data_IF_628487776470
#
_entry.id   IF_628487776470
#
_cell.length_a   1.000
_cell.length_b   1.000
_cell.length_c   1.000
_cell.angle_alpha   90.00
_cell.angle_beta   90.00
_cell.angle_gamma   90.00
#
_symmetry.space_group_name_H-M   'P 1'
#
loop_
_entity.id
_entity.type
_entity.pdbx_description
1 polymer ?
#
# COMPACT_ATOMS: atom_id res chain seq x y z
N UNK A 1 -1.57 -59.42 57.50
CA UNK A 1 -1.49 -59.55 56.23
C UNK A 1 -1.17 -58.34 55.18
N UNK A 2 -0.44 -57.77 54.59
CA UNK A 2 -0.10 -58.67 53.12
C UNK A 2 -0.42 -57.04 52.19
N UNK A 3 0.61 -56.45 51.65
CA UNK A 3 0.95 -55.36 50.57
C UNK A 3 -0.07 -56.23 49.18
N UNK A 4 -0.57 -55.43 48.91
CA UNK A 4 -1.17 -55.45 47.09
C UNK A 4 -0.13 -54.56 46.52
N UNK A 5 0.72 -55.25 45.66
CA UNK A 5 1.31 -54.78 44.16
C UNK A 5 0.93 -55.67 43.63
N UNK A 6 0.56 -54.51 42.17
CA UNK A 6 -0.01 -55.11 41.06
C UNK A 6 1.00 -54.95 40.11
N UNK A 7 1.49 -56.39 39.40
CA UNK A 7 2.27 -56.25 38.41
C UNK A 7 1.46 -56.49 36.57
N UNK A 8 2.06 -55.69 36.09
CA UNK A 8 1.68 -56.67 34.71
C UNK A 8 2.86 -55.69 33.68
N UNK A 9 2.91 -56.55 32.29
CA UNK A 9 3.90 -56.85 31.90
C UNK A 9 4.67 -55.90 30.90
N UNK A 10 6.42 -56.25 30.11
CA UNK A 10 7.31 -55.99 29.42
C UNK A 10 6.41 -56.38 28.25
N UNK A 11 6.85 -55.77 27.09
CA UNK A 11 6.59 -55.78 25.72
C UNK A 11 7.90 -55.43 25.21
N UNK A 12 9.29 -56.54 24.43
CA UNK A 12 10.17 -55.86 23.62
C UNK A 12 9.63 -55.37 22.53
N UNK A 13 11.18 -54.22 22.13
CA UNK A 13 10.93 -54.19 20.90
C UNK A 13 12.25 -54.62 19.88
N UNK A 14 11.64 -54.23 18.86
CA UNK A 14 13.50 -55.12 18.07
C UNK A 14 13.33 -53.48 17.25
N UNK A 15 14.55 -52.87 16.94
CA UNK A 15 15.01 -52.49 15.88
C UNK A 15 15.34 -52.58 14.45
N UNK A 16 14.92 -51.79 13.36
CA UNK A 16 15.55 -51.86 12.21
C UNK A 16 15.92 -50.85 11.42
N UNK A 17 17.03 -51.13 10.84
CA UNK A 17 17.14 -49.72 9.77
C UNK A 17 18.09 -50.73 8.91
N UNK A 18 18.18 -50.09 7.55
CA UNK A 18 18.48 -49.07 6.63
C UNK A 18 17.41 -49.07 5.52
N UNK A 19 17.25 -47.78 4.96
CA UNK A 19 16.81 -47.68 3.59
C UNK A 19 17.76 -46.45 2.94
N UNK A 20 18.80 -47.25 2.25
CA UNK A 20 19.74 -46.07 1.56
C UNK A 20 18.81 -45.20 0.52
N UNK A 21 19.22 -44.28 -0.08
CA UNK A 21 19.63 -43.35 -1.55
C UNK A 21 19.95 -43.23 -2.35
N UNK A 22 20.18 -43.77 -3.71
CA UNK A 22 20.82 -43.46 -4.61
C UNK A 22 21.45 -42.23 -5.29
N UNK A 23 22.63 -41.48 -5.35
CA UNK A 23 22.97 -40.69 -5.83
C UNK A 23 22.66 -40.71 -7.71
N UNK A 24 21.76 -39.55 -8.04
CA UNK A 24 21.74 -39.45 -9.45
C UNK A 24 22.73 -38.42 -9.97
N UNK A 25 24.14 -38.58 -10.83
CA UNK A 25 24.81 -38.09 -11.65
C UNK A 25 24.05 -37.64 -13.18
N UNK A 26 23.87 -36.44 -13.52
CA UNK A 26 23.91 -36.14 -14.38
C UNK A 26 24.45 -34.85 -15.10
N UNK A 27 25.70 -35.31 -16.08
CA UNK A 27 26.51 -34.86 -17.29
C UNK A 27 27.20 -36.16 -18.16
N UNK A 28 27.37 -35.70 -19.51
CA UNK A 28 27.44 -34.53 -20.21
C UNK A 28 27.28 -35.17 -21.66
N UNK A 29 26.55 -34.63 -23.03
CA UNK A 29 27.17 -33.98 -24.29
C UNK A 29 26.59 -32.85 -24.67
N UNK A 30 27.57 -32.75 -25.69
CA UNK A 30 27.15 -31.68 -27.02
C UNK A 30 26.48 -32.24 -27.94
N UNK A 31 26.16 -31.69 -28.58
CA UNK A 31 25.96 -31.56 -30.43
C UNK A 31 25.48 -30.30 -31.04
N UNK A 32 26.12 -29.73 -31.48
CA UNK A 32 26.18 -29.06 -32.82
C UNK A 32 24.99 -29.62 -34.18
N UNK A 33 24.21 -28.73 -34.32
CA UNK A 33 24.00 -29.11 -35.69
C UNK A 33 23.40 -27.39 -36.64
N UNK A 34 24.16 -26.97 -37.31
CA UNK A 34 23.99 -25.49 -38.50
C UNK A 34 22.89 -26.38 -39.42
N UNK A 35 21.72 -25.79 -39.96
CA UNK A 35 21.76 -26.14 -41.07
C UNK A 35 20.80 -24.61 -41.75
N UNK A 36 21.05 -24.54 -42.94
CA UNK A 36 20.96 -22.95 -43.52
C UNK A 36 19.48 -22.52 -44.01
N UNK A 37 19.70 -21.21 -43.79
CA UNK A 37 18.55 -20.42 -44.93
C UNK A 37 17.86 -21.37 -46.07
N UNK A 38 16.57 -20.91 -46.82
CA UNK A 38 16.38 -20.18 -48.02
C UNK A 38 15.41 -19.09 -47.95
N UNK A 39 15.61 -17.92 -48.74
CA UNK A 39 14.81 -17.07 -48.89
C UNK A 39 13.67 -16.05 -49.74
N UNK A 40 13.32 -15.58 -49.69
CA UNK A 40 12.46 -14.52 -51.11
C UNK A 40 11.25 -15.07 -51.42
N UNK A 41 10.38 -13.93 -52.03
CA UNK A 41 10.10 -12.82 -51.77
C UNK A 41 8.70 -12.56 -51.51
N UNK A 42 7.96 -11.23 -50.97
CA UNK A 42 7.62 -10.48 -51.67
C UNK A 42 6.09 -10.27 -51.92
N UNK A 43 4.94 -9.32 -51.31
CA UNK A 43 3.98 -8.37 -52.32
C UNK A 43 3.54 -7.90 -50.44
N UNK A 44 3.75 -6.46 -51.38
CA UNK A 44 2.65 -5.29 -51.04
C UNK A 44 1.54 -5.29 -51.04
N UNK A 45 0.29 -4.67 -50.22
CA UNK A 45 -0.49 -3.25 -50.55
C UNK A 45 -0.76 -2.89 -49.68
N UNK A 46 -0.70 -1.74 -49.14
CA UNK A 46 -1.18 0.02 -49.42
C UNK A 46 -2.39 0.01 -48.79
N UNK A 47 -2.13 0.90 -48.09
CA UNK A 47 -3.75 1.23 -47.49
C UNK A 47 -4.21 2.40 -48.44
N UNK A 48 -5.59 2.41 -48.40
CA UNK A 48 -6.28 3.85 -49.37
C UNK A 48 -7.95 4.17 -49.00
N UNK A 49 -7.76 5.60 -47.64
CA UNK A 49 -8.96 6.47 -48.12
C UNK A 49 -8.64 7.54 -49.10
N UNK A 50 -9.27 8.47 -49.25
CA UNK A 50 -10.99 8.89 -49.22
C UNK A 50 -10.91 9.24 -50.80
N UNK A 51 -12.24 9.19 -51.28
CA UNK A 51 -12.88 10.57 -51.94
C UNK A 51 -14.73 10.31 -52.13
N UNK A 52 -15.21 11.01 -51.72
CA UNK A 52 -16.17 11.85 -52.19
C UNK A 52 -18.10 11.03 -52.82
N UNK A 53 -18.05 11.93 -52.24
CA UNK A 53 -20.25 12.53 -52.73
C UNK A 53 -20.96 11.31 -53.28
N UNK A 54 -22.25 11.94 -53.14
CA UNK A 54 -23.40 12.26 -53.83
C UNK A 54 -24.90 11.88 -52.96
N UNK A 55 -25.19 12.59 -53.11
CA UNK A 55 -27.10 12.81 -51.66
C UNK A 55 -27.50 12.51 -52.89
N UNK A 56 -28.80 11.63 -52.35
CA UNK A 56 -30.40 12.29 -53.32
C UNK A 56 -31.18 11.48 -52.84
N UNK A 57 -32.60 12.10 -52.34
CA UNK A 57 -33.93 11.47 -52.20
C UNK A 57 -34.08 10.13 -53.27
N UNK A 58 -34.99 9.43 -52.69
CA UNK A 58 -36.71 9.38 -52.65
C UNK A 58 -37.49 8.11 -52.23
N UNK A 59 -38.29 8.63 -51.48
CA UNK A 59 -40.02 7.67 -51.64
C UNK A 59 -39.86 6.46 -51.24
N UNK A 60 -40.77 5.91 -50.27
CA UNK A 60 -42.13 5.40 -50.03
C UNK A 60 -42.96 4.85 -48.93
N UNK A 61 -43.48 5.65 -47.85
CA UNK A 61 -45.14 5.50 -47.80
C UNK A 61 -44.88 4.59 -45.91
N UNK A 62 -45.38 4.15 -45.35
CA UNK A 62 -46.67 5.18 -44.92
C UNK A 62 -47.75 4.87 -43.48
N UNK A 63 -48.14 5.95 -42.74
CA UNK A 63 -48.93 6.01 -42.11
C UNK A 63 -48.40 5.54 -40.39
N UNK A 64 -48.98 6.33 -39.14
CA UNK A 64 -50.23 7.22 -38.65
C UNK A 64 -49.69 8.12 -37.85
N UNK A 65 -49.16 9.02 -37.25
CA UNK A 65 -50.58 9.98 -36.39
C UNK A 65 -50.40 10.14 -34.98
N UNK A 66 -50.58 10.68 -34.22
CA UNK A 66 -50.96 12.32 -33.56
C UNK A 66 -50.09 12.46 -32.48
N UNK A 67 -49.00 13.68 -32.44
CA UNK A 67 -49.15 14.84 -32.36
C UNK A 67 -50.08 15.40 -31.65
N UNK A 68 -49.91 17.05 -30.59
CA UNK A 68 -48.70 17.76 -30.27
C UNK A 68 -48.78 18.81 -29.18
N UNK A 69 -48.17 20.12 -28.57
CA UNK A 69 -48.44 20.60 -27.87
C UNK A 69 -48.27 22.29 -27.75
N UNK A 70 -48.99 22.96 -27.04
CA UNK A 70 -48.80 24.06 -27.05
C UNK A 70 -49.81 24.90 -25.92
N UNK A 71 -49.19 25.82 -24.84
CA UNK A 71 -48.81 27.23 -25.20
C UNK A 71 -48.58 28.33 -23.73
N UNK A 72 -47.89 29.01 -23.88
CA UNK A 72 -47.78 30.52 -23.95
C UNK A 72 -48.14 30.77 -21.86
N UNK A 73 -47.24 31.59 -21.21
CA UNK A 73 -47.56 32.83 -21.24
C UNK A 73 -46.31 33.62 -20.01
N UNK A 74 -46.15 34.79 -20.57
CA UNK A 74 -45.07 36.15 -19.94
C UNK A 74 -46.12 37.28 -20.19
N UNK A 75 -45.80 38.19 -19.00
CA UNK A 75 -45.63 39.50 -19.36
C UNK A 75 -44.78 40.08 -17.84
N UNK A 76 -44.07 41.35 -17.66
CA UNK A 76 -43.39 42.14 -18.82
C UNK A 76 -42.64 43.02 -17.94
N UNK A 77 -41.85 43.86 -18.11
CA UNK A 77 -40.73 44.90 -17.32
C UNK A 77 -41.14 46.06 -16.74
N UNK A 78 -40.53 46.41 -15.96
CA UNK A 78 -39.86 48.30 -15.68
C UNK A 78 -41.07 49.21 -15.00
N UNK A 79 -40.84 50.12 -14.01
CA UNK A 79 -39.47 50.80 -13.95
C UNK A 79 -39.47 51.79 -12.52
N UNK A 80 -38.24 52.49 -12.24
CA UNK A 80 -37.78 53.30 -11.69
C UNK A 80 -38.48 54.05 -10.24
N UNK A 81 -37.15 54.09 -9.35
CA UNK A 81 -37.30 55.10 -8.26
C UNK A 81 -38.35 56.05 -7.84
N UNK A 82 -37.93 57.31 -6.62
CA UNK A 82 -37.42 56.76 -5.40
C UNK A 82 -38.71 57.03 -4.20
N UNK A 83 -38.47 56.83 -3.16
CA UNK A 83 -38.78 57.73 -1.63
C UNK A 83 -37.94 57.24 -0.35
N UNK A 84 -37.72 58.15 0.06
CA UNK A 84 -36.56 58.68 1.56
C UNK A 84 -37.22 57.98 2.60
N UNK A 85 -36.58 57.68 3.47
CA UNK A 85 -36.53 57.89 5.00
C UNK A 85 -38.04 57.69 6.01
N UNK A 86 -37.65 56.79 6.97
CA UNK A 86 -37.10 57.02 7.92
C UNK A 86 -37.50 55.81 8.83
N UNK A 87 -36.67 55.40 10.14
CA UNK A 87 -36.87 54.91 11.29
C UNK A 87 -37.31 53.73 11.40
N UNK A 88 -35.98 52.93 11.74
CA UNK A 88 -36.26 51.98 13.08
C UNK A 88 -34.62 51.15 13.32
N UNK A 89 -34.72 50.73 14.59
CA UNK A 89 -33.72 51.31 15.53
C UNK A 89 -32.27 50.15 15.59
N UNK A 90 -30.90 50.14 16.39
CA UNK A 90 -30.11 49.69 16.19
C UNK A 90 -30.42 48.54 17.15
N UNK A 91 -29.32 48.10 16.88
CA UNK A 91 -28.54 47.20 17.58
C UNK A 91 -28.57 45.41 17.37
N UNK A 92 -27.39 44.99 16.39
CA UNK A 92 -26.57 43.93 17.19
C UNK A 92 -25.34 43.66 16.51
N UNK A 93 -24.64 44.27 16.35
CA UNK A 93 -23.18 44.29 15.64
C UNK A 93 -22.24 42.92 16.66
N UNK A 94 -22.91 41.56 16.23
CA UNK A 94 -21.94 40.47 16.37
C UNK A 94 -20.24 41.32 15.76
N UNK A 95 -19.39 41.52 16.60
CA UNK A 95 -17.55 41.80 16.44
C UNK A 95 -17.10 40.14 16.58
N UNK A 96 -17.56 39.59 15.51
CA UNK A 96 -16.30 38.18 15.61
C UNK A 96 -15.23 38.74 14.65
N UNK A 97 -14.32 39.37 15.63
CA UNK A 97 -12.84 39.06 15.49
C UNK A 97 -12.41 37.47 15.26
N UNK A 98 -12.66 36.71 14.42
CA UNK A 98 -12.00 35.23 14.53
C UNK A 98 -10.57 35.29 14.30
N UNK A 99 -9.37 35.37 15.41
CA UNK A 99 -8.58 34.92 14.69
C UNK A 99 -8.27 33.62 13.53
N UNK A 100 -7.94 33.95 12.21
CA UNK A 100 -7.86 32.42 11.40
C UNK A 100 -7.28 31.03 12.19
N UNK A 101 -7.82 29.80 11.86
CA UNK A 101 -7.53 28.76 12.79
C UNK A 101 -6.07 28.88 12.78
N UNK A 102 -5.65 28.71 13.78
CA UNK A 102 -4.09 28.18 13.87
C UNK A 102 -4.31 26.50 13.89
N UNK A 103 -3.65 26.56 13.22
CA UNK A 103 -3.20 24.86 12.73
C UNK A 103 -2.97 24.42 14.08
N UNK A 104 -4.17 23.58 14.52
CA UNK A 104 -3.71 22.90 15.79
C UNK A 104 -2.84 21.58 15.29
N UNK A 105 -1.70 22.13 15.25
CA UNK A 105 -0.73 20.63 15.31
C UNK A 105 -0.79 20.36 17.34
N UNK A 106 -1.64 19.76 17.67
CA UNK A 106 -1.81 19.36 18.87
C UNK A 106 -1.16 17.98 18.86
N UNK A 107 0.44 18.26 19.23
CA UNK A 107 1.25 17.35 19.39
C UNK A 107 0.22 16.18 20.40
N UNK A 108 0.07 14.86 20.00
CA UNK A 108 -0.36 14.31 21.15
C UNK A 108 0.90 13.60 21.77
N UNK A 109 0.80 13.35 23.02
CA UNK A 109 1.92 13.52 23.99
C UNK A 109 2.28 12.27 23.45
N UNK A 110 3.31 11.59 23.15
CA UNK A 110 3.99 10.23 23.01
C UNK A 110 3.38 9.90 24.29
N UNK A 111 3.40 8.86 25.10
CA UNK A 111 3.70 8.15 26.04
C UNK A 111 5.45 7.56 25.74
N UNK A 112 5.97 8.18 27.44
CA UNK A 112 7.90 8.36 27.08
C UNK A 112 7.75 6.89 27.17
N UNK A 113 7.12 5.82 27.36
CA UNK A 113 7.14 4.43 26.89
C UNK A 113 6.44 3.71 26.47
N UNK A 114 6.69 3.50 24.95
CA UNK A 114 5.68 2.90 24.27
C UNK A 114 6.71 1.45 23.96
N UNK A 115 5.31 0.62 23.79
CA UNK A 115 5.81 -0.48 23.84
C UNK A 115 6.84 -1.22 22.63
N UNK A 116 7.95 -1.73 22.40
CA UNK A 116 8.68 -2.20 21.26
C UNK A 116 8.67 -3.87 21.43
N UNK A 117 7.86 -4.34 20.26
CA UNK A 117 8.03 -5.80 20.31
C UNK A 117 9.26 -6.90 19.60
N UNK A 118 9.50 -7.99 20.12
CA UNK A 118 10.52 -8.93 19.42
C UNK A 118 9.70 -9.30 18.33
N UNK A 119 10.79 -10.12 17.36
CA UNK A 119 10.03 -10.62 16.04
C UNK A 119 8.47 -11.56 16.61
N UNK A 120 8.97 -12.36 18.17
CA UNK A 120 8.14 -13.77 18.45
C UNK A 120 6.81 -12.95 18.80
N UNK A 121 6.94 -11.90 19.22
CA UNK A 121 5.85 -11.01 20.10
C UNK A 121 5.45 -10.57 19.04
N UNK A 122 5.86 -10.09 17.62
CA UNK A 122 4.96 -9.00 16.94
C UNK A 122 4.23 -10.54 15.68
N UNK A 123 4.89 -11.64 15.94
CA UNK A 123 4.34 -12.83 15.12
C UNK A 123 2.96 -13.40 15.84
N UNK A 124 3.31 -13.72 17.18
CA UNK A 124 1.97 -14.00 18.19
C UNK A 124 1.06 -12.96 18.32
N UNK A 125 1.14 -11.99 18.13
CA UNK A 125 -0.06 -10.69 17.77
C UNK A 125 -0.89 -10.56 16.79
N UNK A 126 -0.05 -10.90 15.38
CA UNK A 126 -0.62 -11.05 14.69
C UNK A 126 -1.39 -12.13 14.41
N UNK A 127 -1.14 -13.61 14.91
CA UNK A 127 -1.63 -14.49 14.82
C UNK A 127 -3.14 -14.49 15.77
N UNK A 128 -2.79 -13.40 16.76
CA UNK A 128 -4.20 -13.54 17.63
C UNK A 128 -5.42 -12.84 17.43
N UNK A 129 -4.71 -11.81 16.05
CA UNK A 129 -5.15 -11.07 15.72
C UNK A 129 -6.54 -11.53 14.53
N UNK A 130 -6.12 -12.90 13.80
CA UNK A 130 -6.64 -13.17 12.98
C UNK A 130 -6.66 -14.48 13.61
N UNK A 131 -6.66 -15.25 14.64
CA UNK A 131 -7.63 -15.89 15.71
C UNK A 131 -8.54 -15.80 15.43
N UNK A 132 -9.57 -17.07 16.31
CA UNK A 132 -11.58 -17.20 16.52
C UNK A 132 -11.83 -16.28 17.07
N UNK A 133 -10.76 -15.55 18.28
CA UNK A 133 -10.86 -15.16 19.40
C UNK A 133 -11.28 -13.28 18.90
N UNK A 134 -10.45 -13.05 17.96
CA UNK A 134 -10.47 -11.57 17.69
C UNK A 134 -11.25 -11.43 16.37
N UNK A 135 -10.93 -12.49 15.44
CA UNK A 135 -11.70 -12.90 14.15
C UNK A 135 -11.35 -11.68 12.46
N UNK A 136 -10.28 -10.96 12.96
CA UNK A 136 -9.51 -10.07 11.48
C UNK A 136 -9.54 -11.48 10.76
N UNK A 137 -9.55 -10.82 9.22
CA UNK A 137 -8.99 -11.39 8.21
C UNK A 137 -7.92 -10.79 7.74
N UNK A 138 -6.62 -11.32 6.80
CA UNK A 138 -5.45 -11.03 6.51
C UNK A 138 -5.84 -9.79 5.72
N UNK A 139 -6.93 -9.49 4.94
CA UNK A 139 -7.74 -8.66 3.82
C UNK A 139 -7.74 -7.27 4.70
N UNK A 140 -8.52 -7.69 5.92
CA UNK A 140 -8.94 -6.91 6.65
C UNK A 140 -7.86 -5.71 7.19
N UNK A 141 -6.83 -6.31 7.62
CA UNK A 141 -5.47 -5.85 8.85
C UNK A 141 -4.74 -4.95 7.64
N UNK A 142 -4.24 -5.94 6.35
CA UNK A 142 -3.47 -5.45 5.25
C UNK A 142 -4.32 -3.62 4.71
N UNK A 143 -5.46 -4.22 4.41
CA UNK A 143 -6.12 -2.84 4.47
C UNK A 143 -5.96 -1.54 4.88
N UNK A 144 -6.01 -1.53 6.28
CA UNK A 144 -5.79 -0.76 7.24
C UNK A 144 -4.63 -0.61 7.55
N UNK A 145 -3.74 -1.50 7.14
CA UNK A 145 -2.30 -0.99 7.39
C UNK A 145 -1.50 -0.35 6.24
N UNK A 146 -2.21 -0.74 4.93
CA UNK A 146 -1.65 -0.02 3.68
C UNK A 146 -2.25 1.54 3.25
N UNK A 147 -3.34 1.44 4.12
CA UNK A 147 -4.05 3.18 4.67
C UNK A 147 -3.13 3.62 5.30
N UNK A 148 -2.85 3.08 6.29
CA UNK A 148 -2.24 3.71 7.31
C UNK A 148 -0.47 4.39 6.93
N UNK A 149 0.12 3.47 5.80
CA UNK A 149 0.89 4.04 5.11
C UNK A 149 0.89 4.91 4.28
N UNK A 150 -0.16 5.06 3.51
CA UNK A 150 -0.61 6.25 2.59
C UNK A 150 -0.73 7.46 3.73
N UNK A 151 -1.32 7.12 4.30
CA UNK A 151 -1.55 8.52 5.71
C UNK A 151 -0.24 9.40 5.90
N UNK A 152 0.50 8.08 6.33
CA UNK A 152 1.97 8.16 6.44
C UNK A 152 2.76 8.72 5.67
N UNK A 153 2.74 8.75 4.37
CA UNK A 153 3.04 9.70 2.86
C UNK A 153 2.44 10.78 2.78
N UNK A 154 1.31 10.73 2.86
CA UNK A 154 0.84 12.10 3.15
C UNK A 154 0.83 13.21 4.45
N UNK A 155 1.72 12.51 5.09
CA UNK A 155 2.18 13.82 5.94
C UNK A 155 3.49 13.80 5.54
N UNK A 156 4.02 13.28 5.39
CA UNK A 156 5.63 13.35 5.19
C UNK A 156 6.04 14.25 4.10
N UNK A 157 5.30 14.38 3.03
CA UNK A 157 5.19 14.57 1.41
C UNK A 157 3.77 15.31 1.68
N UNK A 158 3.49 16.21 1.84
CA UNK A 158 1.88 16.55 1.82
C UNK A 158 1.74 17.38 0.76
N UNK A 159 0.61 16.67 0.35
CA UNK A 159 0.27 17.84 -1.79
C UNK A 159 -0.54 19.66 -0.80
N UNK A 160 0.39 20.41 -1.31
CA UNK A 160 0.35 21.83 -0.96
C UNK A 160 -1.13 21.91 -2.74
N UNK A 161 -2.19 22.72 -2.51
CA UNK A 161 -2.87 23.24 -4.00
C UNK A 161 -1.83 23.61 -4.92
N UNK A 162 -0.94 24.15 -4.63
CA UNK A 162 0.28 24.52 -5.43
C UNK A 162 0.84 23.44 -6.06
N UNK A 163 1.33 22.42 -5.81
CA UNK A 163 2.23 21.30 -6.14
C UNK A 163 1.19 19.73 -6.25
N UNK A 164 0.34 19.56 -6.17
CA UNK A 164 -0.97 18.63 -6.23
C UNK A 164 -0.36 17.58 -7.42
N UNK A 165 -0.05 18.31 -8.61
CA UNK A 165 0.06 16.68 -9.74
C UNK A 165 1.76 16.89 -9.57
N UNK A 166 2.93 16.92 -8.94
CA UNK A 166 3.88 16.43 -9.69
C UNK A 166 4.73 15.71 -8.46
N UNK A 167 3.76 15.45 -7.65
CA UNK A 167 4.72 14.65 -6.44
C UNK A 167 4.25 13.16 -6.63
N UNK A 168 5.65 12.29 -6.99
CA UNK A 168 5.90 11.16 -7.32
C UNK A 168 6.11 10.11 -6.69
N UNK A 169 5.70 9.00 -6.43
CA UNK A 169 5.78 8.39 -5.05
C UNK A 169 6.05 6.88 -6.31
N UNK A 170 6.90 6.34 -5.41
CA UNK A 170 7.37 4.80 -6.14
C UNK A 170 7.30 4.25 -4.66
N UNK A 171 6.14 3.09 -5.03
CA UNK A 171 6.10 1.90 -3.96
C UNK A 171 7.12 1.00 -4.64
N UNK A 172 7.46 -0.28 -3.72
CA UNK A 172 8.74 -1.00 -4.32
C UNK A 172 8.18 -2.48 -3.48
N UNK A 173 7.34 -3.22 -3.79
CA UNK A 173 6.77 -4.34 -2.98
C UNK A 173 7.41 -5.12 -3.40
N UNK A 174 7.76 -6.05 -1.81
CA UNK A 174 8.16 -7.32 -1.80
C UNK A 174 7.15 -8.43 -1.89
N UNK A 175 7.69 -9.67 -1.57
CA UNK A 175 6.59 -11.10 -1.89
C UNK A 175 5.91 -11.57 -0.90
N UNK A 176 5.74 -10.58 0.45
CA UNK A 176 5.54 -11.10 1.58
C UNK A 176 3.84 -10.60 1.40
N UNK A 177 3.71 -10.25 2.75
CA UNK A 177 2.44 -9.33 3.48
C UNK A 177 3.05 -8.22 3.53
N UNK A 178 4.27 -7.32 3.74
CA UNK A 178 4.90 -5.85 3.79
C UNK A 178 4.55 -5.80 1.91
N UNK A 179 4.68 -6.18 1.22
CA UNK A 179 4.28 -5.66 -0.07
C UNK A 179 3.34 -5.58 -0.47
N UNK A 180 2.11 -6.44 0.21
CA UNK A 180 0.50 -6.23 0.17
C UNK A 180 -0.12 -5.18 0.73
N UNK A 181 0.75 -4.63 1.71
CA UNK A 181 0.80 -3.43 2.32
C UNK A 181 1.25 -2.08 1.05
N UNK A 182 1.80 -2.30 0.85
CA UNK A 182 2.26 -1.67 -0.12
C UNK A 182 1.62 -1.17 -1.46
N UNK A 183 1.34 -2.42 -1.89
CA UNK A 183 0.14 -2.17 -2.82
C UNK A 183 -1.27 -1.79 -2.63
N UNK A 184 -1.89 -1.76 -1.24
CA UNK A 184 -2.85 -1.12 -0.49
C UNK A 184 -2.48 0.59 -0.80
N UNK A 185 -1.23 0.79 0.12
CA UNK A 185 -0.96 1.98 0.00
C UNK A 185 -0.90 2.76 -1.20
N UNK A 186 -0.40 2.01 -2.31
CA UNK A 186 -0.04 2.54 -3.57
C UNK A 186 -1.51 2.93 -4.23
N UNK A 187 -2.57 2.32 -4.07
CA UNK A 187 -4.08 2.40 -4.28
C UNK A 187 -4.84 3.75 -3.24
N UNK A 188 -4.26 3.75 -2.22
CA UNK A 188 -4.77 4.97 -1.79
C UNK A 188 -4.22 6.17 -1.84
N UNK A 189 -2.52 6.21 -1.87
CA UNK A 189 -2.10 7.10 -2.94
C UNK A 189 -2.28 8.04 -3.61
N UNK A 190 -3.25 7.21 -4.46
CA UNK A 190 -3.53 7.06 -6.10
C UNK A 190 -5.03 8.32 -5.31
N UNK A 191 -5.72 7.60 -4.86
CA UNK A 191 -7.01 8.38 -4.02
C UNK A 191 -6.78 9.61 -3.65
N UNK A 192 -5.47 9.86 -2.91
CA UNK A 192 -5.06 11.18 -2.41
C UNK A 192 -4.50 12.38 -2.89
N UNK A 193 -4.11 11.52 -4.17
CA UNK A 193 -3.77 12.71 -5.74
C UNK A 193 -2.62 12.34 -6.03
N UNK A 194 -1.62 11.61 -5.04
CA UNK A 194 -0.23 11.22 -5.93
C UNK A 194 -0.24 10.91 -7.35
N UNK A 195 0.89 11.19 -7.83
CA UNK A 195 1.03 10.45 -9.38
C UNK A 195 2.35 9.12 -8.59
N UNK A 196 1.57 7.62 -8.59
CA UNK A 196 2.01 6.50 -8.03
C UNK A 196 2.65 5.24 -9.67
N UNK A 197 3.58 5.04 -8.79
CA UNK A 197 4.40 3.74 -9.54
C UNK A 197 4.81 2.84 -8.29
N UNK A 198 4.31 1.57 -9.03
CA UNK A 198 4.59 0.44 -8.11
C UNK A 198 5.88 -0.70 -9.34
N UNK A 199 6.63 -1.09 -8.26
CA UNK A 199 7.79 -1.70 -8.64
C UNK A 199 7.59 -2.85 -7.56
N UNK A 200 7.32 -4.04 -8.60
CA UNK A 200 7.18 -5.46 -7.72
C UNK A 200 8.00 -6.55 -8.47
N UNK A 201 9.46 -6.67 -8.03
CA UNK A 201 9.98 -7.03 -9.02
C UNK A 201 9.74 -8.89 -8.70
N UNK A 202 8.86 -9.29 -7.32
CA UNK A 202 8.78 -10.68 -7.42
C UNK A 202 7.05 -11.22 -7.14
N UNK A 203 6.14 -10.59 -8.71
CA UNK A 203 4.90 -10.72 -7.53
C UNK A 203 4.27 -12.28 -7.10
N UNK A 204 4.00 -12.28 -6.09
CA UNK A 204 3.35 -13.66 -5.22
C UNK A 204 2.31 -14.51 -5.76
N UNK A 205 2.15 -15.03 -6.45
CA UNK A 205 0.87 -16.48 -7.09
C UNK A 205 0.37 -16.54 -5.79
N UNK A 206 -0.38 -15.77 -5.17
CA UNK A 206 -1.45 -15.81 -4.23
C UNK A 206 -3.18 -14.61 -4.51
N UNK A 207 -4.05 -14.98 -4.35
CA UNK A 207 -5.50 -14.51 -5.17
C UNK A 207 -5.68 -12.93 -4.02
N UNK A 208 -5.25 -13.61 -3.44
CA UNK A 208 -5.01 -12.03 -2.62
C UNK A 208 -4.23 -10.97 -3.14
N UNK A 209 -3.62 -11.05 -3.69
CA UNK A 209 -2.20 -10.19 -4.41
C UNK A 209 -2.46 -10.07 -5.83
N UNK A 210 -3.41 -11.15 -6.44
CA UNK A 210 -4.08 -10.69 -7.51
C UNK A 210 -5.22 -10.09 -7.21
N UNK A 211 -5.57 -9.75 -6.65
CA UNK A 211 -6.94 -9.19 -6.04
C UNK A 211 -6.30 -7.11 -5.97
N UNK A 212 -5.29 -7.50 -5.51
CA UNK A 212 -4.89 -6.25 -5.48
C UNK A 212 -4.44 -5.73 -6.80
N UNK A 213 -3.70 -6.40 -7.29
CA UNK A 213 -3.32 -6.01 -9.07
C UNK A 213 -4.20 -5.51 -9.97
N UNK A 214 -5.24 -6.23 -9.35
CA UNK A 214 -6.29 -5.55 -10.32
C UNK A 214 -7.24 -4.68 -10.17
N UNK A 215 -7.24 -4.37 -8.61
CA UNK A 215 -7.49 -3.06 -8.15
C UNK A 215 -6.65 -1.54 -8.88
N UNK A 216 -5.18 -1.95 -8.51
CA UNK A 216 -4.20 -1.25 -9.06
C UNK A 216 -4.87 -0.60 -10.51
N UNK A 217 -4.93 -1.79 -11.21
CA UNK A 217 -5.07 -1.82 -12.53
C UNK A 217 -6.22 -0.79 -12.96
N UNK A 218 -7.10 -1.34 -12.00
CA UNK A 218 -8.71 -0.39 -11.96
C UNK A 218 -8.65 1.68 -11.88
N UNK A 219 -7.49 1.14 -10.97
CA UNK A 219 -6.93 2.90 -10.05
C UNK A 219 -6.08 3.11 -10.96
N UNK A 220 -5.46 2.38 -12.66
CA UNK A 220 -4.66 3.33 -13.62
C UNK A 220 -3.28 3.33 -12.61
N UNK A 221 -3.07 2.64 -11.94
CA UNK A 221 -1.41 2.43 -10.87
C UNK A 221 -0.58 1.90 -11.52
N UNK A 222 0.53 2.19 -12.52
CA UNK A 222 1.22 1.52 -13.59
C UNK A 222 2.13 0.47 -12.53
N UNK A 223 2.26 -0.65 -12.85
CA UNK A 223 3.25 -1.51 -12.46
C UNK A 223 4.20 -2.28 -13.05
N UNK A 224 5.61 -2.14 -12.54
CA UNK A 224 6.70 -2.75 -13.49
C UNK A 224 7.10 -3.86 -12.56
N UNK A 225 7.03 -5.42 -13.02
CA UNK A 225 7.91 -6.39 -12.65
C UNK A 225 9.22 -6.68 -12.85
N UNK A 226 9.56 -6.91 -14.25
CA UNK A 226 10.75 -7.15 -15.00
C UNK A 226 12.46 -5.65 -14.17
N UNK A 227 12.59 -4.10 -14.98
CA UNK A 227 12.83 -3.47 -14.46
C UNK A 227 12.78 -2.77 -13.77
N UNK A 228 13.87 -2.47 -13.21
CA UNK A 228 13.28 -0.83 -12.38
C UNK A 228 13.06 0.42 -12.77
N UNK A 229 11.65 1.51 -12.38
CA UNK A 229 11.78 2.50 -13.12
C UNK A 229 12.87 3.43 -12.57
N UNK A 230 13.07 4.29 -13.49
CA UNK A 230 14.57 5.40 -13.27
C UNK A 230 13.96 6.15 -11.86
N UNK A 231 14.97 5.63 -10.75
CA UNK A 231 14.56 5.99 -9.57
C UNK A 231 14.35 7.35 -9.65
N UNK A 232 15.22 8.57 -10.39
CA UNK A 232 14.94 10.30 -10.25
C UNK A 232 14.04 10.59 -10.58
N UNK A 233 12.83 9.98 -11.01
CA UNK A 233 11.93 10.60 -11.35
C UNK A 233 11.10 10.95 -10.17
N UNK A 234 11.08 9.83 -9.13
CA UNK A 234 10.17 10.21 -7.92
C UNK A 234 10.77 11.23 -6.43
N UNK A 235 10.05 10.98 -5.87
CA UNK A 235 10.34 12.27 -4.82
C UNK A 235 10.44 11.77 -3.48
N UNK A 236 9.28 10.51 -3.53
CA UNK A 236 9.60 9.35 -2.29
C UNK A 236 9.77 8.22 -2.44
N UNK A 237 10.22 7.33 -2.11
CA UNK A 237 10.58 5.77 -2.70
C UNK A 237 9.67 5.02 -1.37
N UNK A 238 8.39 4.34 -1.41
CA UNK A 238 7.90 3.30 0.11
C UNK A 238 8.48 2.15 -0.04
N UNK A 239 9.61 2.01 0.69
CA UNK A 239 9.85 0.39 1.03
C UNK A 239 8.96 -0.29 1.50
N UNK A 240 8.57 -1.12 0.87
CA UNK A 240 7.32 -2.07 1.40
C UNK A 240 7.76 -3.42 0.77
N UNK A 241 9.12 -3.72 1.04
CA UNK A 241 9.96 -5.11 0.27
C UNK A 241 9.74 -5.83 1.62
N UNK A 242 10.74 -6.03 2.78
CA UNK A 242 10.39 -7.02 3.78
C UNK A 242 9.73 -6.55 5.09
N UNK A 243 9.15 -7.40 6.12
CA UNK A 243 8.53 -6.85 7.37
C UNK A 243 8.99 -7.35 8.09
N UNK A 244 8.44 -7.64 9.68
CA UNK A 244 8.92 -8.57 10.24
C UNK A 244 8.88 -9.59 10.55
N UNK A 245 8.53 -9.88 9.27
CA UNK A 245 8.37 -12.09 9.68
C UNK A 245 9.61 -12.50 8.52
N UNK A 246 10.56 -11.60 8.20
CA UNK A 246 11.72 -11.66 7.34
C UNK A 246 12.99 -12.26 7.88
N UNK A 247 13.33 -13.41 7.65
CA UNK A 247 14.54 -14.08 8.35
C UNK A 247 15.63 -14.65 7.27
N UNK A 248 16.96 -14.17 7.66
CA UNK A 248 17.78 -14.58 6.86
C UNK A 248 18.34 -13.50 6.18
N UNK A 249 18.96 -14.02 5.13
CA UNK A 249 20.17 -13.27 4.15
C UNK A 249 19.17 -12.49 2.79
N UNK A 250 19.47 -11.56 2.65
CA UNK A 250 18.67 -10.78 1.33
C UNK A 250 19.54 -11.18 -0.10
N UNK A 251 18.20 -11.57 -0.68
CA UNK A 251 18.83 -12.86 -1.96
C UNK A 251 18.48 -11.82 -3.04
N UNK A 252 18.92 -12.49 -4.73
CA UNK A 252 18.33 -11.71 -5.81
C UNK A 252 16.72 -12.06 -5.82
N UNK A 253 15.99 -11.11 -6.15
CA UNK A 253 16.24 -9.27 -7.06
C UNK A 253 16.91 -8.43 -6.35
N UNK A 254 16.04 -8.97 -4.76
CA UNK A 254 16.33 -7.88 -3.63
C UNK A 254 17.18 -7.45 -3.19
N UNK A 255 18.82 -7.92 -2.99
CA UNK A 255 20.12 -7.63 -3.06
C UNK A 255 20.05 -6.12 -4.07
N UNK A 256 19.91 -6.55 -5.11
CA UNK A 256 20.13 -5.09 -6.21
C UNK A 256 19.17 -4.16 -6.34
N UNK A 257 17.74 -4.66 -5.81
CA UNK A 257 16.88 -3.88 -5.84
C UNK A 257 17.09 -2.76 -4.44
N UNK A 258 17.98 -3.35 -3.18
CA UNK A 258 18.07 -2.59 -1.51
C UNK A 258 19.35 -1.72 -2.44
N UNK A 259 20.68 -2.69 -2.99
CA UNK A 259 21.22 -1.78 -3.44
C UNK A 259 21.26 -0.40 -4.55
N UNK A 260 20.45 -0.51 -5.26
CA UNK A 260 19.73 0.24 -6.16
C UNK A 260 19.13 1.95 -5.29
N UNK A 261 18.06 1.39 -4.03
CA UNK A 261 17.36 2.29 -3.92
C UNK A 261 18.18 3.18 -2.45
N UNK A 262 19.54 2.71 -1.56
CA UNK A 262 20.30 2.95 -1.24
C UNK A 262 21.30 3.90 -1.67
N UNK A 263 21.58 3.90 -3.44
CA UNK A 263 22.47 4.48 -3.45
C UNK A 263 21.95 5.96 -4.79
N UNK A 264 19.83 5.79 -4.63
CA UNK A 264 19.42 6.83 -5.67
C UNK A 264 19.36 7.79 -5.01
N UNK A 265 19.96 8.86 -3.38
CA UNK A 265 19.28 9.88 -3.13
C UNK A 265 18.29 10.24 -3.17
N UNK A 266 16.86 9.35 -2.90
CA UNK A 266 15.72 9.97 -2.82
C UNK A 266 15.24 9.54 -1.76
N UNK A 267 14.24 10.23 -0.86
CA UNK A 267 13.88 9.80 1.03
C UNK A 267 13.39 8.57 0.51
N UNK A 268 13.38 7.80 1.30
CA UNK A 268 12.68 6.47 1.37
C UNK A 268 11.79 6.54 2.78
N UNK A 269 10.57 5.92 2.95
CA UNK A 269 9.39 5.69 3.75
C UNK A 269 9.57 4.34 3.82
N UNK A 270 9.80 3.71 5.23
CA UNK A 270 9.88 2.04 5.31
C UNK A 270 8.73 1.83 5.56
N UNK A 271 8.52 0.44 5.21
CA UNK A 271 6.71 0.22 5.89
C UNK A 271 7.56 -0.66 6.80
N UNK A 272 6.92 -1.01 8.12
CA UNK A 272 6.99 -1.64 9.68
C UNK A 272 8.11 -1.96 9.60
N UNK A 273 9.07 -2.22 9.15
CA UNK A 273 10.44 -2.32 8.90
C UNK A 273 11.60 -1.96 7.84
N UNK A 274 12.78 -1.28 8.30
CA UNK A 274 13.96 -0.85 7.07
C UNK A 274 14.28 -1.95 6.56
N UNK A 275 14.37 -2.51 5.33
CA UNK A 275 14.19 -3.70 4.37
C UNK A 275 15.76 -3.82 4.43
N UNK A 276 16.09 -5.44 5.14
CA UNK A 276 17.42 -5.56 5.50
C UNK A 276 17.80 -4.98 6.94
N UNK A 277 17.02 -4.96 7.54
CA UNK A 277 17.30 -4.34 8.97
C UNK A 277 17.34 -5.84 9.75
N UNK A 278 17.95 -6.45 10.73
CA UNK A 278 17.47 -6.97 11.79
C UNK A 278 16.22 -7.04 12.61
N UNK A 279 15.43 -7.99 12.67
CA UNK A 279 14.08 -7.42 13.20
C UNK A 279 14.24 -6.41 14.80
N UNK A 280 15.34 -6.91 15.60
CA UNK A 280 15.29 -6.91 16.94
C UNK A 280 16.44 -5.84 17.12
N UNK A 281 17.58 -6.22 16.19
CA UNK A 281 19.14 -5.84 16.35
C UNK A 281 19.34 -4.29 15.56
N UNK A 282 18.60 -3.99 14.46
CA UNK A 282 18.64 -2.80 13.88
C UNK A 282 19.58 -3.45 12.61
N UNK A 283 20.21 -2.62 11.92
CA UNK A 283 21.36 -2.75 10.77
C UNK A 283 22.52 -3.14 10.90
N UNK A 284 22.66 -4.40 11.61
CA UNK A 284 23.82 -4.76 11.82
C UNK A 284 24.66 -5.32 11.31
N UNK A 285 24.22 -6.12 9.65
CA UNK A 285 24.94 -5.58 8.59
C UNK A 285 25.55 -4.86 8.04
N UNK A 286 24.94 -3.40 8.22
CA UNK A 286 25.39 -2.08 7.18
C UNK A 286 24.71 -2.68 5.86
N UNK A 287 23.93 -3.35 5.55
CA UNK A 287 23.55 -4.04 3.78
C UNK A 287 22.16 -3.12 4.13
N UNK A 288 21.36 -3.18 4.79
CA UNK A 288 19.87 -2.45 5.45
C UNK A 288 19.83 -0.95 4.39
N UNK A 289 18.77 -0.84 4.54
CA UNK A 289 17.90 0.74 4.03
C UNK A 289 18.54 1.86 5.06
N UNK A 290 18.76 3.15 5.02
CA UNK A 290 18.66 4.07 6.16
C UNK A 290 17.91 4.94 5.27
N UNK A 291 16.22 4.61 5.71
CA UNK A 291 15.20 5.41 5.50
C UNK A 291 15.08 6.73 6.18
N UNK A 292 14.22 7.93 5.92
CA UNK A 292 13.92 9.41 6.41
C UNK A 292 12.58 9.32 7.11
N UNK A 293 11.65 7.88 7.21
CA UNK A 293 10.53 7.77 7.52
C UNK A 293 10.52 6.47 7.84
N UNK A 294 10.20 6.24 9.19
CA UNK A 294 9.63 4.82 9.22
C UNK A 294 8.32 4.76 9.47
N UNK A 295 7.42 3.86 9.11
CA UNK A 295 5.61 3.50 9.60
C UNK A 295 6.04 1.94 10.20
N UNK A 296 5.71 2.02 11.64
CA UNK A 296 5.49 0.97 12.07
C UNK A 296 4.29 0.45 12.42
N UNK A 297 4.00 -0.94 12.10
CA UNK A 297 2.52 -0.98 11.93
C UNK A 297 1.79 -2.08 13.40
N UNK A 298 0.70 -1.54 13.82
CA UNK A 298 0.40 -1.91 14.98
C UNK A 298 1.14 -2.00 16.51
N UNK A 299 2.29 -1.98 16.68
CA UNK A 299 3.28 -1.28 17.21
C UNK A 299 4.90 -1.53 16.78
N UNK A 300 5.70 -0.46 17.26
CA UNK A 300 7.16 -0.47 17.03
C UNK A 300 7.52 -2.41 17.18
N UNK A 301 8.85 -2.08 16.65
CA UNK A 301 9.50 -3.95 16.46
C UNK A 301 10.73 -3.15 17.03
N UNK A 302 11.15 -3.98 17.71
CA UNK A 302 12.67 -3.58 18.69
C UNK A 302 13.90 -3.13 17.74
N UNK A 303 13.74 -2.95 16.54
CA UNK A 303 14.49 -2.59 15.66
C UNK A 303 15.00 -1.09 15.82
N UNK A 304 13.23 -0.48 15.98
CA UNK A 304 12.69 0.66 15.59
C UNK A 304 13.09 1.66 16.63
N UNK A 305 13.93 1.13 17.90
CA UNK A 305 14.66 1.70 18.57
C UNK A 305 15.98 2.15 18.52
N UNK A 306 16.42 1.94 17.42
CA UNK A 306 17.46 2.14 16.37
C UNK A 306 17.57 3.62 15.29
N UNK A 307 16.01 3.31 15.29
CA UNK A 307 15.59 4.39 14.57
C UNK A 307 15.72 5.60 14.73
N UNK A 308 16.21 6.91 14.32
CA UNK A 308 16.27 8.18 14.89
C UNK A 308 15.80 9.65 14.28
N UNK A 309 15.28 9.27 12.84
CA UNK A 309 14.40 10.11 12.54
C UNK A 309 13.23 10.09 12.29
N UNK A 310 12.25 10.67 11.50
CA UNK A 310 10.69 11.05 11.52
C UNK A 310 9.71 9.24 11.62
N UNK A 311 9.22 9.27 12.54
CA UNK A 311 9.09 7.59 12.95
C UNK A 311 7.23 8.10 13.17
N UNK A 312 6.30 7.40 12.48
CA UNK A 312 5.07 7.18 12.78
C UNK A 312 4.28 5.15 12.88
N UNK A 313 3.95 5.69 14.03
CA UNK A 313 2.28 4.83 14.37
C UNK A 313 1.46 4.21 14.03
N UNK A 314 1.38 3.20 12.82
CA UNK A 314 -0.01 3.21 12.43
C UNK A 314 -0.45 1.80 12.50
N UNK A 315 -2.06 1.35 11.84
CA UNK A 315 -2.56 0.30 11.99
C UNK A 315 -3.56 0.34 13.68
N UNK A 316 -4.44 1.59 13.37
CA UNK A 316 -5.32 1.80 14.24
C UNK A 316 -5.87 0.46 14.33
N UNK A 317 -6.01 -0.76 15.12
CA UNK A 317 -7.05 -1.68 14.95
C UNK A 317 -7.04 -2.66 16.19
N UNK A 318 -5.88 -2.27 16.93
CA UNK A 318 -5.60 -3.48 17.89
C UNK A 318 -6.66 -3.12 19.02
N UNK A 319 -7.48 -3.95 19.56
CA UNK A 319 -8.19 -4.17 20.22
C UNK A 319 -7.85 -4.04 21.97
N UNK A 320 -8.41 -3.66 22.77
CA UNK A 320 -8.51 -3.67 24.03
C UNK A 320 -7.71 -4.86 24.95
N UNK A 321 -8.64 -6.20 24.24
CA UNK A 321 -7.98 -7.43 24.95
C UNK A 321 -6.66 -7.88 24.39
N UNK A 322 -6.21 -7.40 23.20
CA UNK A 322 -4.66 -7.57 22.79
C UNK A 322 -3.96 -6.84 23.47
N UNK A 323 -4.32 -5.25 23.43
CA UNK A 323 -3.60 -4.14 24.30
C UNK A 323 -3.15 -4.92 25.96
N UNK A 324 -4.45 -5.17 26.72
CA UNK A 324 -3.97 -5.95 28.04
C UNK A 324 -2.88 -7.05 27.98
N UNK A 325 -3.57 -8.25 26.85
CA UNK A 325 -2.76 -9.68 26.84
C UNK A 325 -1.36 -9.47 26.48
N UNK A 326 -1.00 -8.49 25.67
CA UNK A 326 0.49 -8.05 25.42
C UNK A 326 0.95 -6.74 26.24
N UNK A 327 0.23 -6.15 26.80
CA UNK A 327 0.67 -4.87 27.90
C UNK A 327 1.59 -3.90 27.37
N UNK A 328 0.71 -3.85 25.97
CA UNK A 328 1.13 -2.67 25.27
C UNK A 328 0.82 -1.52 25.79
N UNK A 329 1.85 -0.39 25.75
CA UNK A 329 1.83 0.92 25.56
C UNK A 329 2.05 1.20 24.04
N UNK A 330 0.85 1.50 24.06
CA UNK A 330 0.44 2.71 22.33
C UNK A 330 0.33 3.82 22.36
N UNK A 331 0.59 4.65 21.31
CA UNK A 331 0.50 6.04 21.43
C UNK A 331 -1.00 6.18 21.06
N UNK A 332 -1.44 7.18 21.72
CA UNK A 332 -2.75 8.17 21.46
C UNK A 332 -2.98 8.33 19.94
N UNK A 333 -3.66 7.93 19.12
CA UNK A 333 -4.62 8.26 17.99
C UNK A 333 -4.76 9.66 18.10
N UNK A 334 -4.70 11.25 17.80
CA UNK A 334 -5.54 11.90 17.61
C UNK A 334 -6.55 12.16 16.64
N UNK A 335 -7.51 12.04 17.32
CA UNK A 335 -9.31 12.18 16.70
C UNK A 335 -9.34 11.08 15.72
N UNK A 336 -9.63 10.97 14.27
CA UNK A 336 -9.71 10.27 13.67
C UNK A 336 -8.67 9.90 12.65
N UNK A 337 -7.57 10.29 13.05
CA UNK A 337 -6.32 9.48 12.48
C UNK A 337 -6.11 8.14 12.67
N UNK A 338 -5.61 7.71 11.16
CA UNK A 338 -4.73 6.15 11.13
C UNK A 338 -3.81 5.99 12.05
N UNK A 339 -2.78 7.38 11.72
CA UNK A 339 -1.05 7.23 11.72
C UNK A 339 -1.22 8.48 12.97
N UNK A 340 0.01 8.10 13.70
CA UNK A 340 0.23 9.04 14.65
C UNK A 340 2.26 9.14 14.44
N UNK A 341 2.05 10.39 14.60
CA UNK A 341 4.40 10.69 14.67
C UNK A 341 4.59 10.54 15.93
N UNK A 342 5.82 9.74 16.16
CA UNK A 342 5.87 9.74 17.69
C UNK A 342 7.37 9.77 17.85
N UNK A 343 8.36 10.75 17.31
CA UNK A 343 9.80 10.98 17.22
C UNK A 343 10.09 12.18 17.67
#
# INVERSE_FOLDING_TARGET
MQKRVIHSPSWLLPAALPFGWPLGLWSPSSRSALSLRQAVPGRERRCRHPSLSVCSNDSRRDSLLLASPSSYFSPSLSPYLPCASSLCPAECRWSSAHPPPRSLSTMAQTPCNLTYLTQSQAQALDEDLMGSEVGYSVDQLMELAGLSVAQAVAEAIPLSPAVTRLLRVLVVAGPGNNGGDGLVAARHLKLFGYQVHVWCPRPPAKALFENLMKQLRNHRVPVTVEAPPDLRDFHLIVDSIFGFSFKGFVRPPFDAVLHALKTSNIPVLSVDIPSGWDVEKGNVTGEGLEPQYLISLTAPKLCAKHFKKVHFVGGRFVPESMVEKYQLVLPEYPGIQGVVRID
#
